data_IF_277712276298
#
_entry.id   IF_277712276298
#
_cell.length_a   1.000
_cell.length_b   1.000
_cell.length_c   1.000
_cell.angle_alpha   90.00
_cell.angle_beta   90.00
_cell.angle_gamma   90.00
#
_symmetry.space_group_name_H-M   'P 1'
#
loop_
_entity.id
_entity.type
_entity.pdbx_description
1 polymer ?
#
# COMPACT_ATOMS: atom_id res chain seq x y z
N UNK A 1 3.30 -8.31 18.99
CA UNK A 1 2.51 -7.47 19.50
C UNK A 1 3.09 -7.10 20.48
N UNK A 2 2.90 -5.86 20.75
CA UNK A 2 3.71 -4.77 21.80
C UNK A 2 3.74 -5.29 22.95
N UNK A 3 4.44 -5.30 23.88
CA UNK A 3 4.20 -5.80 25.78
C UNK A 3 2.63 -5.11 26.06
N UNK A 4 2.43 -3.85 26.01
CA UNK A 4 1.41 -3.26 26.38
C UNK A 4 0.31 -4.16 26.69
N UNK A 5 0.08 -4.43 25.12
CA UNK A 5 -1.05 -5.17 24.75
C UNK A 5 -1.22 -6.30 25.16
N UNK A 6 0.12 -7.24 25.08
CA UNK A 6 -0.13 -8.61 25.47
C UNK A 6 -0.35 -8.79 26.94
N UNK A 7 -0.21 -7.88 27.16
CA UNK A 7 -0.40 -7.32 29.09
C UNK A 7 -1.48 -6.80 29.64
N UNK A 8 -2.40 -6.23 28.47
CA UNK A 8 -3.62 -5.89 28.54
C UNK A 8 -4.36 -7.31 28.03
N UNK A 9 -3.80 -7.84 26.76
CA UNK A 9 -5.03 -8.94 26.57
C UNK A 9 -5.29 -10.28 27.76
N UNK A 10 -3.94 -10.13 28.38
CA UNK A 10 -3.24 -11.44 29.33
C UNK A 10 -4.38 -11.05 30.55
N UNK A 11 -4.46 -9.51 31.10
CA UNK A 11 -5.35 -9.70 32.32
C UNK A 11 -6.85 -9.70 31.90
N UNK A 12 -7.41 -9.07 30.86
CA UNK A 12 -8.76 -9.06 30.74
C UNK A 12 -8.74 -10.79 29.96
N UNK A 13 -8.11 -11.81 29.79
CA UNK A 13 -8.70 -13.06 29.51
C UNK A 13 -8.76 -13.69 30.81
N UNK A 14 -7.83 -13.10 31.99
CA UNK A 14 -7.74 -13.62 33.48
C UNK A 14 -9.16 -13.27 33.58
N UNK A 15 -9.43 -11.97 33.57
CA UNK A 15 -10.88 -11.12 34.12
C UNK A 15 -12.08 -11.78 33.85
N UNK A 16 -11.93 -12.22 32.64
CA UNK A 16 -13.68 -12.89 31.81
C UNK A 16 -13.24 -14.42 31.73
N UNK A 17 -12.67 -15.20 32.24
CA UNK A 17 -12.57 -16.53 32.71
C UNK A 17 -14.06 -17.36 33.18
N UNK A 18 -14.46 -16.71 34.16
CA UNK A 18 -15.14 -17.08 34.76
C UNK A 18 -16.57 -16.95 33.87
N UNK A 19 -16.46 -15.45 32.79
CA UNK A 19 -17.86 -15.40 32.31
C UNK A 19 -17.54 -16.62 31.19
N UNK A 20 -16.37 -16.00 30.47
CA UNK A 20 -16.57 -17.38 29.36
C UNK A 20 -16.87 -18.65 30.12
N UNK A 21 -16.44 -19.34 30.98
CA UNK A 21 -16.55 -20.92 31.50
C UNK A 21 -18.15 -21.13 31.38
N UNK A 22 -18.84 -19.74 32.18
CA UNK A 22 -20.08 -19.86 32.73
C UNK A 22 -21.00 -19.70 31.17
N UNK A 23 -20.82 -18.99 30.27
CA UNK A 23 -21.01 -19.10 28.79
C UNK A 23 -20.99 -20.67 28.29
N UNK A 24 -20.07 -21.38 27.94
CA UNK A 24 -19.82 -22.64 27.64
C UNK A 24 -20.80 -23.41 28.17
N UNK A 25 -20.96 -23.48 29.70
CA UNK A 25 -21.47 -24.16 30.56
C UNK A 25 -23.25 -24.20 30.15
N UNK A 26 -23.84 -22.85 29.90
CA UNK A 26 -25.02 -23.02 29.82
C UNK A 26 -25.17 -22.78 28.34
N UNK A 27 -24.39 -23.55 27.08
CA UNK A 27 -24.71 -23.71 25.99
C UNK A 27 -24.97 -24.77 25.67
N UNK A 28 -24.15 -25.73 27.13
CA UNK A 28 -24.59 -27.17 26.82
C UNK A 28 -25.74 -27.97 27.90
N UNK A 29 -25.96 -26.64 28.89
CA UNK A 29 -27.34 -26.79 29.92
C UNK A 29 -28.22 -25.43 29.93
N UNK A 30 -28.75 -25.17 29.01
CA UNK A 30 -29.68 -24.56 28.85
C UNK A 30 -31.19 -24.35 30.11
N UNK A 31 -31.43 -25.61 30.36
CA UNK A 31 -32.18 -25.56 30.94
C UNK A 31 -32.07 -25.96 32.31
N UNK A 32 -30.93 -25.83 32.72
CA UNK A 32 -30.58 -26.06 34.44
C UNK A 32 -29.78 -24.58 34.74
N UNK A 33 -29.75 -24.16 36.14
CA UNK A 33 -29.14 -23.32 36.38
C UNK A 33 -27.51 -23.27 36.78
N UNK A 34 -26.48 -22.47 36.40
CA UNK A 34 -25.34 -22.99 36.42
C UNK A 34 -25.02 -22.87 38.23
N UNK A 35 -23.95 -23.67 38.82
CA UNK A 35 -23.83 -23.40 40.03
C UNK A 35 -22.08 -23.17 40.14
N UNK A 36 -21.88 -21.87 40.57
CA UNK A 36 -20.37 -21.29 40.68
C UNK A 36 -19.72 -21.87 41.62
N UNK A 37 -18.43 -22.43 41.29
CA UNK A 37 -17.76 -22.89 42.68
C UNK A 37 -17.43 -22.85 43.61
N UNK A 38 -17.74 -21.10 43.90
CA UNK A 38 -17.71 -21.00 45.20
C UNK A 38 -18.83 -20.91 46.06
N UNK A 39 -20.02 -21.98 45.22
CA UNK A 39 -21.42 -22.14 46.38
C UNK A 39 -21.04 -23.57 46.76
N UNK A 40 -21.24 -23.14 48.05
CA UNK A 40 -21.43 -24.29 48.98
C UNK A 40 -22.56 -24.90 48.79
N UNK A 41 -23.20 -25.62 47.99
CA UNK A 41 -24.69 -26.82 48.28
C UNK A 41 -23.98 -27.38 49.58
N UNK A 42 -25.22 -27.51 49.98
CA UNK A 42 -24.78 -28.71 51.42
C UNK A 42 -26.29 -29.54 51.30
N UNK A 43 -26.88 -28.61 50.04
CA UNK A 43 -28.47 -29.78 49.67
C UNK A 43 -28.72 -30.17 48.43
N UNK A 44 -28.33 -31.03 47.77
CA UNK A 44 -29.06 -31.22 46.72
C UNK A 44 -29.89 -32.17 46.78
N UNK A 45 -31.00 -30.93 45.37
CA UNK A 45 -32.39 -31.05 45.65
C UNK A 45 -33.61 -30.56 46.94
N UNK A 46 -33.21 -29.69 47.89
CA UNK A 46 -34.24 -29.33 48.62
C UNK A 46 -34.67 -28.20 48.61
N UNK A 47 -35.38 -27.73 49.16
CA UNK A 47 -35.71 -25.98 48.99
C UNK A 47 -34.96 -25.07 49.80
N UNK A 48 -33.96 -23.98 49.33
CA UNK A 48 -33.18 -23.37 49.65
C UNK A 48 -34.27 -22.40 50.24
N UNK A 49 -33.41 -21.61 51.35
CA UNK A 49 -34.00 -20.38 52.25
C UNK A 49 -33.48 -19.31 51.45
N UNK A 50 -34.10 -17.93 51.42
CA UNK A 50 -33.47 -16.79 50.68
C UNK A 50 -32.30 -16.34 50.52
N UNK A 51 -31.84 -16.75 52.04
CA UNK A 51 -30.13 -16.40 51.84
C UNK A 51 -29.54 -16.91 50.56
N UNK A 52 -29.64 -18.59 51.16
CA UNK A 52 -28.95 -19.58 49.88
C UNK A 52 -29.19 -19.33 48.37
N UNK A 53 -30.99 -19.03 48.55
CA UNK A 53 -31.00 -18.43 46.90
C UNK A 53 -30.07 -17.48 46.42
N UNK A 54 -29.92 -16.40 47.18
CA UNK A 54 -28.87 -14.85 46.48
C UNK A 54 -27.68 -15.43 46.80
N UNK A 55 -27.13 -16.55 47.57
CA UNK A 55 -25.62 -17.11 47.76
C UNK A 55 -25.69 -18.04 46.42
N UNK A 56 -26.67 -19.25 46.00
CA UNK A 56 -26.79 -19.21 44.30
C UNK A 56 -26.43 -18.21 43.07
N UNK A 57 -27.08 -17.55 43.33
CA UNK A 57 -26.57 -16.22 42.24
C UNK A 57 -25.32 -15.79 42.25
N UNK A 58 -24.60 -15.80 43.32
CA UNK A 58 -23.34 -15.35 43.80
C UNK A 58 -23.65 -13.61 44.52
N UNK A 59 -24.61 -13.95 45.40
CA UNK A 59 -25.14 -12.45 46.15
C UNK A 59 -24.79 -12.83 47.41
N UNK A 60 -23.95 -12.20 47.96
CA UNK A 60 -23.98 -12.32 49.64
C UNK A 60 -24.36 -11.06 50.39
N UNK A 61 -25.81 -11.44 50.91
CA UNK A 61 -26.81 -10.68 51.47
C UNK A 61 -27.04 -10.90 52.75
N UNK A 62 -27.39 -9.53 53.82
CA UNK A 62 -28.53 -9.77 55.01
C UNK A 62 -29.80 -11.18 54.30
N UNK A 63 -30.22 -11.28 55.57
CA UNK A 63 -31.14 -11.97 55.59
C UNK A 63 -32.55 -11.44 55.35
N UNK A 64 -32.78 -9.71 55.83
CA UNK A 64 -33.51 -9.18 55.22
C UNK A 64 -33.69 -8.53 53.79
N UNK A 65 -32.30 -8.55 52.99
CA UNK A 65 -31.82 -8.33 51.68
C UNK A 65 -32.32 -9.24 50.93
N UNK A 66 -32.04 -10.40 51.24
CA UNK A 66 -32.29 -11.43 50.82
C UNK A 66 -34.14 -12.32 50.29
N UNK A 67 -34.48 -11.70 51.65
CA UNK A 67 -36.12 -11.76 51.73
C UNK A 67 -36.60 -10.82 50.44
N UNK A 68 -35.99 -9.36 50.54
CA UNK A 68 -36.75 -8.31 49.65
C UNK A 68 -35.56 -8.74 48.33
N UNK A 69 -34.61 -9.00 48.12
CA UNK A 69 -34.27 -9.87 46.40
C UNK A 69 -35.30 -10.83 45.93
N UNK A 70 -35.57 -12.02 46.97
CA UNK A 70 -36.85 -13.39 46.08
C UNK A 70 -38.10 -12.70 46.20
N UNK A 71 -38.50 -11.93 46.82
CA UNK A 71 -39.59 -11.53 46.75
C UNK A 71 -40.23 -10.55 45.69
N UNK A 72 -39.61 -9.19 45.45
CA UNK A 72 -39.76 -8.02 45.12
C UNK A 72 -39.04 -8.07 43.61
N UNK A 73 -37.66 -8.43 43.60
CA UNK A 73 -36.61 -8.41 41.92
C UNK A 73 -36.93 -9.69 41.82
N UNK A 74 -36.90 -10.90 42.18
CA UNK A 74 -37.00 -12.49 41.43
C UNK A 74 -38.97 -12.54 41.59
N UNK A 75 -39.71 -12.13 41.83
CA UNK A 75 -41.30 -12.41 42.25
C UNK A 75 -41.59 -13.92 43.09
N UNK A 76 -41.02 -14.19 43.50
CA UNK A 76 -41.40 -15.19 44.97
C UNK A 76 -42.52 -14.38 45.91
N UNK A 77 -43.33 -15.33 46.27
CA UNK A 77 -44.28 -15.17 47.48
C UNK A 77 -43.52 -16.18 48.60
N UNK A 78 -43.89 -15.18 49.99
CA UNK A 78 -43.88 -15.96 51.10
C UNK A 78 -44.73 -17.64 51.03
N UNK A 79 -43.69 -18.18 51.32
CA UNK A 79 -44.08 -19.70 51.80
C UNK A 79 -44.03 -20.66 50.13
N UNK A 80 -43.20 -19.76 49.28
CA UNK A 80 -42.62 -20.30 48.44
C UNK A 80 -41.39 -21.46 48.26
N UNK A 81 -41.41 -22.95 47.85
CA UNK A 81 -40.82 -23.65 47.80
C UNK A 81 -39.58 -23.12 46.77
N UNK A 82 -38.32 -22.34 47.38
CA UNK A 82 -36.85 -21.86 46.62
C UNK A 82 -36.71 -22.97 45.99
N UNK A 83 -36.19 -23.72 44.95
CA UNK A 83 -35.34 -24.48 44.14
C UNK A 83 -34.49 -24.01 42.99
N UNK A 84 -33.18 -24.38 42.65
CA UNK A 84 -32.15 -23.53 41.84
C UNK A 84 -33.05 -24.04 40.42
N UNK A 85 -33.85 -24.91 40.20
CA UNK A 85 -35.09 -25.18 39.18
C UNK A 85 -36.02 -23.92 39.01
N UNK A 86 -36.71 -23.52 40.06
CA UNK A 86 -37.59 -22.86 40.43
C UNK A 86 -36.94 -21.05 40.05
N UNK A 87 -36.13 -20.77 40.93
CA UNK A 87 -35.00 -19.94 41.12
C UNK A 87 -34.59 -19.50 39.36
N UNK A 88 -34.11 -20.41 38.30
CA UNK A 88 -33.66 -20.74 37.10
C UNK A 88 -34.89 -20.05 35.97
N UNK A 89 -36.28 -20.88 36.25
CA UNK A 89 -37.58 -20.52 36.11
C UNK A 89 -37.57 -18.62 35.98
N UNK A 90 -37.11 -18.32 37.10
CA UNK A 90 -37.37 -16.95 37.49
C UNK A 90 -36.23 -15.78 36.41
N UNK A 91 -35.02 -16.35 36.18
CA UNK A 91 -33.98 -15.51 35.79
C UNK A 91 -33.60 -15.86 34.30
N UNK A 92 -34.05 -17.11 33.68
CA UNK A 92 -33.79 -17.37 32.72
C UNK A 92 -33.97 -16.49 31.91
N UNK A 93 -34.98 -15.99 31.51
CA UNK A 93 -35.65 -14.94 30.37
C UNK A 93 -34.59 -13.59 30.28
N UNK A 94 -33.75 -13.33 31.57
CA UNK A 94 -33.05 -12.45 31.32
C UNK A 94 -31.47 -12.72 30.90
N UNK A 95 -31.41 -14.20 30.39
CA UNK A 95 -30.37 -14.71 29.28
C UNK A 95 -30.65 -13.79 27.89
N UNK A 96 -29.71 -13.23 27.37
CA UNK A 96 -30.02 -12.74 26.38
C UNK A 96 -30.76 -12.93 24.98
N UNK A 97 -31.59 -13.16 24.52
CA UNK A 97 -32.40 -13.88 23.33
C UNK A 97 -31.27 -14.29 22.28
N UNK A 98 -30.52 -13.69 21.99
CA UNK A 98 -29.18 -13.99 20.74
C UNK A 98 -28.43 -15.13 21.05
N UNK A 99 -28.34 -15.15 22.70
CA UNK A 99 -27.60 -16.52 23.35
C UNK A 99 -27.47 -17.30 22.60
N UNK A 100 -26.92 -18.59 22.26
CA UNK A 100 -25.32 -18.32 22.35
C UNK A 100 -24.28 -17.29 21.54
N UNK A 101 -24.97 -16.61 20.60
CA UNK A 101 -24.18 -15.97 19.75
C UNK A 101 -24.25 -14.30 20.48
N UNK A 102 -22.68 -14.13 20.16
CA UNK A 102 -22.71 -13.09 20.10
C UNK A 102 -22.68 -12.23 18.68
N UNK A 103 -22.15 -12.34 17.91
CA UNK A 103 -22.83 -12.69 16.18
C UNK A 103 -21.94 -14.18 15.76
N UNK A 104 -23.76 -14.21 15.02
CA UNK A 104 -24.03 -15.63 14.51
C UNK A 104 -23.32 -15.44 12.77
N UNK A 105 -22.93 -14.43 12.56
CA UNK A 105 -22.22 -14.18 11.28
C UNK A 105 -21.16 -14.16 11.00
N UNK A 106 -20.28 -13.86 12.07
CA UNK A 106 -18.89 -14.30 12.90
C UNK A 106 -18.84 -15.45 13.16
N UNK A 107 -19.60 -16.19 13.13
CA UNK A 107 -19.40 -17.80 14.22
C UNK A 107 -19.17 -17.62 15.33
N UNK A 108 -18.92 -16.42 15.89
CA UNK A 108 -18.68 -15.71 17.80
C UNK A 108 -19.77 -16.24 18.27
N UNK A 109 -19.52 -16.93 19.55
CA UNK A 109 -20.14 -17.60 20.78
C UNK A 109 -19.93 -16.67 22.31
N UNK A 110 -20.82 -16.69 22.91
CA UNK A 110 -20.12 -15.81 24.45
C UNK A 110 -19.06 -16.30 24.99
N UNK A 111 -18.84 -18.24 24.38
CA UNK A 111 -17.75 -19.22 25.24
C UNK A 111 -16.07 -18.62 24.60
N UNK A 112 -16.14 -18.35 23.09
CA UNK A 112 -15.64 -17.41 22.33
C UNK A 112 -15.30 -16.13 22.69
N UNK A 113 -16.09 -15.29 23.07
CA UNK A 113 -15.76 -14.21 22.86
C UNK A 113 -14.80 -13.24 24.43
N UNK A 114 -13.73 -12.39 24.50
CA UNK A 114 -13.18 -11.96 25.11
C UNK A 114 -13.60 -11.15 26.35
N UNK A 115 -14.15 -10.60 26.08
CA UNK A 115 -15.20 -9.26 26.92
C UNK A 115 -16.59 -10.63 27.66
N UNK A 116 -16.73 -11.51 27.31
CA UNK A 116 -18.19 -12.75 28.41
C UNK A 116 -17.70 -12.50 29.34
N UNK A 117 -18.63 -12.17 30.05
CA UNK A 117 -18.43 -12.04 31.43
C UNK A 117 -19.71 -11.99 32.46
N UNK A 118 -20.19 -12.32 33.60
CA UNK A 118 -21.15 -12.07 34.63
C UNK A 118 -22.32 -10.74 34.71
N UNK A 119 -23.43 -10.90 34.34
CA UNK A 119 -24.23 -10.14 34.84
C UNK A 119 -23.54 -8.39 35.77
N UNK A 120 -23.64 -7.61 35.92
CA UNK A 120 -23.25 -6.34 36.71
C UNK A 120 -21.77 -6.56 37.34
N UNK A 121 -21.15 -7.79 36.64
CA UNK A 121 -19.93 -7.57 36.47
C UNK A 121 -18.75 -5.94 37.11
N UNK A 122 -19.25 -5.06 35.54
CA UNK A 122 -18.91 -3.73 35.83
C UNK A 122 -19.83 -2.94 36.65
N UNK A 123 -20.35 -3.59 37.44
CA UNK A 123 -21.44 -2.36 38.01
C UNK A 123 -21.16 -1.39 39.48
N UNK A 124 -20.78 -0.45 39.26
CA UNK A 124 -20.51 0.12 40.94
C UNK A 124 -21.10 -0.12 41.64
N UNK A 125 -22.34 -0.39 42.24
CA UNK A 125 -23.41 -0.80 43.11
C UNK A 125 -24.16 -2.14 43.33
N UNK A 126 -24.32 -3.11 41.95
CA UNK A 126 -25.17 -4.27 42.42
C UNK A 126 -24.08 -5.56 41.99
N UNK A 127 -24.04 -6.51 42.88
CA UNK A 127 -23.31 -7.34 42.86
C UNK A 127 -23.42 -8.19 41.80
N UNK A 128 -22.69 -8.52 41.41
CA UNK A 128 -22.16 -10.01 40.36
C UNK A 128 -23.18 -10.68 40.13
N UNK A 129 -24.17 -11.26 39.25
CA UNK A 129 -24.88 -12.44 39.07
C UNK A 129 -24.25 -13.67 38.63
N UNK A 130 -23.42 -14.42 39.06
CA UNK A 130 -23.03 -15.17 38.15
C UNK A 130 -23.18 -16.20 37.59
N UNK A 131 -24.07 -16.47 37.38
CA UNK A 131 -25.28 -17.06 36.67
C UNK A 131 -25.82 -16.56 35.41
N UNK A 132 -25.83 -15.53 35.07
CA UNK A 132 -26.06 -14.86 33.55
C UNK A 132 -25.01 -14.35 33.17
N UNK A 133 -24.71 -14.88 31.40
CA UNK A 133 -24.04 -14.71 31.27
C UNK A 133 -23.99 -12.86 30.40
N UNK A 134 -23.21 -12.37 30.52
CA UNK A 134 -23.42 -10.29 29.72
C UNK A 134 -22.26 -10.13 29.23
N UNK A 135 -22.27 -9.19 28.51
CA UNK A 135 -20.93 -8.43 27.72
C UNK A 135 -21.66 -6.97 28.02
N UNK A 136 -20.02 -6.28 27.83
CA UNK A 136 -19.91 -4.52 27.90
C UNK A 136 -20.35 -4.29 26.74
N UNK A 137 -21.14 -3.10 26.22
CA UNK A 137 -21.09 -2.49 25.73
C UNK A 137 -20.01 -1.20 25.35
N UNK A 138 -20.05 -0.30 24.60
CA UNK A 138 -19.12 0.69 24.28
C UNK A 138 -19.71 1.66 24.53
N UNK A 139 -21.00 2.04 25.47
CA UNK A 139 -21.53 2.77 26.36
C UNK A 139 -20.55 2.68 27.44
N UNK A 140 -20.58 1.71 28.18
CA UNK A 140 -19.85 1.45 29.43
C UNK A 140 -18.41 1.96 29.55
N UNK A 141 -17.60 2.33 28.42
CA UNK A 141 -15.97 2.23 28.61
C UNK A 141 -16.57 4.33 28.64
N UNK A 142 -17.22 4.34 26.98
CA UNK A 142 -17.45 6.15 27.32
C UNK A 142 -18.37 6.76 28.01
N UNK A 143 -18.80 6.10 28.65
CA UNK A 143 -19.30 7.12 30.07
C UNK A 143 -17.92 6.76 31.33
N UNK A 144 -17.80 5.75 31.39
CA UNK A 144 -16.50 5.78 32.45
C UNK A 144 -15.18 6.71 32.07
N UNK A 145 -14.46 6.90 30.57
CA UNK A 145 -14.35 8.09 30.07
C UNK A 145 -14.41 9.40 30.03
N UNK A 146 -15.71 9.61 30.43
CA UNK A 146 -16.28 11.06 30.46
C UNK A 146 -17.14 11.65 31.61
N UNK A 147 -17.24 13.06 31.91
CA UNK A 147 -18.41 13.22 32.89
C UNK A 147 -19.50 12.87 31.85
N UNK A 148 -20.49 12.45 32.73
CA UNK A 148 -22.14 12.52 32.16
C UNK A 148 -22.77 13.55 32.74
N UNK A 149 -22.73 15.10 32.18
CA UNK A 149 -23.60 15.92 32.55
C UNK A 149 -25.12 16.07 32.94
N UNK A 150 -25.66 15.27 31.38
CA UNK A 150 -26.84 14.78 31.00
C UNK A 150 -27.87 14.13 32.30
N UNK A 151 -27.42 13.52 32.99
CA UNK A 151 -27.50 12.84 34.73
C UNK A 151 -28.03 13.80 35.54
N UNK A 152 -28.10 15.21 35.07
CA UNK A 152 -28.50 16.32 36.27
C UNK A 152 -27.98 16.55 37.61
N UNK A 153 -27.85 17.37 38.45
CA UNK A 153 -27.52 17.51 39.70
C UNK A 153 -27.83 16.44 40.74
N UNK A 154 -26.77 15.94 41.53
CA UNK A 154 -27.47 14.79 42.59
C UNK A 154 -27.02 13.49 41.95
N UNK A 155 -26.49 13.24 40.71
CA UNK A 155 -26.25 11.75 40.35
C UNK A 155 -24.50 11.58 40.49
N UNK A 156 -24.53 10.15 41.40
CA UNK A 156 -23.24 10.23 41.76
C UNK A 156 -22.33 9.01 40.69
N UNK A 157 -21.87 9.98 39.14
CA UNK A 157 -21.17 9.05 38.52
C UNK A 157 -20.04 9.84 38.54
N UNK A 158 -18.72 9.13 38.62
CA UNK A 158 -17.24 9.86 38.96
C UNK A 158 -16.54 8.70 37.28
N UNK A 159 -16.02 9.42 36.50
CA UNK A 159 -15.04 8.51 35.41
C UNK A 159 -13.92 8.48 36.10
N UNK A 160 -12.99 7.54 35.03
CA UNK A 160 -11.97 6.89 35.83
C UNK A 160 -11.02 7.98 36.14
N UNK A 161 -10.81 9.50 35.45
CA UNK A 161 -10.04 10.38 35.34
C UNK A 161 -9.99 10.89 36.91
N UNK A 162 -11.57 11.30 37.48
CA UNK A 162 -12.25 11.74 38.59
C UNK A 162 -11.82 11.14 39.37
N UNK A 163 -12.10 9.80 39.60
CA UNK A 163 -11.65 8.28 40.88
C UNK A 163 -10.13 8.44 41.07
N UNK A 164 -9.35 8.93 40.04
CA UNK A 164 -7.88 9.12 40.50
C UNK A 164 -7.09 10.53 40.45
N UNK A 165 -7.86 11.87 40.14
CA UNK A 165 -7.92 12.90 40.41
C UNK A 165 -7.01 13.57 39.11
N UNK A 166 -7.15 12.75 38.06
CA UNK A 166 -6.54 13.44 36.63
C UNK A 166 -7.43 15.48 36.26
N UNK A 167 -7.28 16.10 35.86
CA UNK A 167 -8.04 17.13 35.38
C UNK A 167 -6.75 17.65 34.37
N UNK A 168 -7.28 18.69 33.93
CA UNK A 168 -6.52 19.39 33.11
C UNK A 168 -5.93 20.79 34.00
N UNK A 169 -5.43 21.58 33.30
CA UNK A 169 -4.53 23.05 33.63
C UNK A 169 -4.79 23.83 34.76
N UNK A 170 -6.08 24.06 33.76
CA UNK A 170 -7.45 24.75 34.24
C UNK A 170 -7.86 24.78 35.65
N UNK A 171 -7.81 23.18 36.05
CA UNK A 171 -8.88 22.33 36.93
C UNK A 171 -10.20 22.04 36.55
N UNK A 172 -10.04 21.86 35.08
CA UNK A 172 -11.63 21.53 34.34
C UNK A 172 -11.46 19.92 34.67
N UNK A 173 -12.52 18.87 34.60
CA UNK A 173 -12.56 17.59 34.62
C UNK A 173 -12.23 16.96 33.18
N UNK A 174 -11.38 16.17 33.23
CA UNK A 174 -10.55 15.29 31.78
C UNK A 174 -11.95 14.34 31.41
N UNK A 175 -12.28 14.67 30.04
CA UNK A 175 -12.95 13.92 28.91
C UNK A 175 -12.22 13.62 27.91
N UNK A 176 -12.14 11.99 27.51
CA UNK A 176 -12.09 12.14 26.66
C UNK A 176 -13.25 10.58 25.81
N UNK A 177 -13.09 10.46 24.17
CA UNK A 177 -14.00 9.83 23.75
C UNK A 177 -12.94 8.41 23.13
N UNK A 178 -13.52 7.44 22.79
CA UNK A 178 -12.90 6.09 22.31
C UNK A 178 -12.75 6.33 21.24
N UNK A 179 -13.16 7.15 20.42
CA UNK A 179 -12.78 7.30 19.16
C UNK A 179 -12.40 8.17 18.77
N UNK A 180 -11.64 9.14 19.52
CA UNK A 180 -10.01 10.24 19.75
C UNK A 180 -8.88 9.05 19.80
N UNK A 181 -8.88 7.96 20.43
CA UNK A 181 -7.47 7.09 20.56
C UNK A 181 -7.46 6.47 19.11
N UNK A 182 -8.36 6.12 18.04
CA UNK A 182 -8.58 6.03 16.89
C UNK A 182 -7.84 6.68 16.02
N UNK A 183 -8.85 7.83 16.15
CA UNK A 183 -7.90 9.36 15.05
C UNK A 183 -6.66 9.75 15.36
N UNK A 184 -5.91 9.37 16.61
CA UNK A 184 -4.73 9.77 16.99
C UNK A 184 -3.53 8.43 16.57
N UNK A 185 -4.29 7.71 17.06
CA UNK A 185 -3.63 6.58 15.94
C UNK A 185 -3.10 6.48 14.65
N UNK A 186 -4.28 6.93 14.01
CA UNK A 186 -4.68 6.71 12.76
C UNK A 186 -3.37 7.34 11.99
N UNK A 187 -3.43 9.03 12.76
CA UNK A 187 -2.90 10.33 12.45
C UNK A 187 -1.21 9.81 12.39
N UNK A 188 -1.05 9.09 13.99
CA UNK A 188 0.09 8.55 14.00
C UNK A 188 1.28 7.66 12.97
N UNK A 189 -0.21 6.99 12.29
CA UNK A 189 0.49 5.91 11.11
C UNK A 189 0.69 6.81 9.75
N UNK A 190 0.12 8.06 9.60
CA UNK A 190 0.46 8.71 8.22
C UNK A 190 1.79 9.69 8.40
N UNK A 191 1.81 10.30 10.01
CA UNK A 191 3.13 10.61 10.32
C UNK A 191 4.12 9.53 10.38
N UNK A 192 4.26 8.49 10.23
CA UNK A 192 5.22 7.56 10.18
C UNK A 192 5.23 6.96 8.73
N UNK A 193 4.63 7.19 8.06
CA UNK A 193 4.68 6.81 6.78
C UNK A 193 3.66 6.03 5.94
N UNK A 194 2.76 5.58 6.93
CA UNK A 194 2.31 4.08 6.03
C UNK A 194 1.32 5.04 5.09
N UNK A 195 1.03 4.18 4.41
CA UNK A 195 -0.48 4.30 2.77
C UNK A 195 -1.25 4.26 3.52
N UNK A 196 -2.43 4.83 2.67
CA UNK A 196 -3.61 4.51 2.77
C UNK A 196 -4.12 3.31 3.24
N UNK A 197 -3.74 2.15 2.11
CA UNK A 197 -4.25 0.52 2.15
C UNK A 197 -3.56 0.38 3.33
N UNK A 198 -2.09 0.47 3.99
CA UNK A 198 -1.44 -0.07 5.67
C UNK A 198 -2.78 0.14 6.51
N UNK A 199 -3.48 1.40 6.42
CA UNK A 199 -3.77 2.05 7.59
C UNK A 199 -5.20 1.70 7.44
N UNK A 200 -5.85 1.62 6.64
CA UNK A 200 -7.19 1.09 6.30
C UNK A 200 -7.17 -0.41 6.56
N UNK A 201 -6.23 -1.17 6.24
CA UNK A 201 -6.13 -3.07 6.62
C UNK A 201 -5.63 -2.99 8.25
N UNK A 202 -4.58 -2.03 8.72
CA UNK A 202 -4.40 -2.21 10.31
C UNK A 202 -5.66 -1.41 11.04
N UNK A 203 -6.40 -0.55 10.76
CA UNK A 203 -7.64 -0.49 11.33
C UNK A 203 -9.23 -0.72 10.54
N UNK A 204 -9.20 -2.32 10.05
CA UNK A 204 -10.00 -3.52 9.97
C UNK A 204 -11.50 -2.52 8.95
N UNK A 205 -11.03 -1.63 7.85
CA UNK A 205 -11.91 -0.76 6.95
C UNK A 205 -11.39 -1.54 5.63
N UNK A 206 -13.14 -1.45 5.24
CA UNK A 206 -13.17 -2.13 3.88
C UNK A 206 -12.89 -1.36 2.67
N UNK A 207 -12.58 0.19 3.16
CA UNK A 207 -13.05 1.10 1.86
C UNK A 207 -11.80 2.00 2.64
N UNK A 208 -10.67 2.40 1.96
CA UNK A 208 -9.54 3.14 1.99
C UNK A 208 -10.05 4.63 2.30
N UNK A 209 -10.65 4.88 1.52
CA UNK A 209 -11.36 6.39 1.58
C UNK A 209 -11.97 7.18 3.22
N UNK A 210 -12.22 6.13 3.78
CA UNK A 210 -12.74 6.28 5.54
C UNK A 210 -11.51 6.65 6.54
N UNK A 211 -10.34 6.51 5.69
CA UNK A 211 -9.40 7.33 6.55
C UNK A 211 -9.05 8.69 6.80
N UNK A 212 -9.87 9.67 5.50
CA UNK A 212 -9.59 10.86 5.58
C UNK A 212 -10.92 10.93 7.22
N UNK A 213 -11.74 10.47 7.56
CA UNK A 213 -12.24 11.22 8.60
C UNK A 213 -11.24 10.75 10.13
N UNK A 214 -10.03 10.00 10.16
CA UNK A 214 -9.34 10.01 11.04
C UNK A 214 -8.04 10.23 10.75
N UNK A 215 -7.63 11.08 9.59
CA UNK A 215 -6.52 11.90 9.56
C UNK A 215 -6.43 13.21 9.66
N UNK A 216 -5.64 13.86 10.42
CA UNK A 216 -5.37 14.95 11.24
C UNK A 216 -4.46 15.52 11.07
N UNK A 217 -3.45 14.80 9.97
CA UNK A 217 -2.01 15.51 9.38
C UNK A 217 -2.80 16.86 8.92
N UNK A 218 -2.12 18.29 9.24
CA UNK A 218 -2.43 19.45 9.15
C UNK A 218 -1.76 19.58 7.35
N UNK A 219 -2.05 20.57 6.47
CA UNK A 219 -1.57 21.02 5.61
C UNK A 219 -0.58 21.64 5.61
N UNK A 220 -0.23 22.35 6.95
CA UNK A 220 1.56 22.35 6.82
C UNK A 220 2.18 21.38 7.17
N UNK A 221 2.14 20.57 7.67
CA UNK A 221 2.77 19.16 7.51
C UNK A 221 2.81 18.45 6.38
N UNK A 222 1.70 18.42 5.68
CA UNK A 222 1.95 17.95 4.19
C UNK A 222 2.80 18.64 3.51
N UNK A 223 2.98 19.99 3.72
CA UNK A 223 3.47 20.88 3.14
C UNK A 223 5.54 20.93 3.35
N UNK A 224 5.61 20.64 4.57
CA UNK A 224 6.84 20.41 5.04
C UNK A 224 7.50 19.18 4.65
N UNK A 225 6.70 17.97 4.21
CA UNK A 225 6.88 16.44 3.83
C UNK A 225 7.62 17.00 2.74
N UNK A 226 6.53 17.63 1.91
CA UNK A 226 6.57 17.82 0.32
C UNK A 226 7.91 18.56 -0.13
N UNK A 227 8.49 19.37 0.47
CA UNK A 227 9.39 20.31 0.51
C UNK A 227 10.86 19.82 1.21
N UNK A 228 10.73 18.64 2.22
CA UNK A 228 11.63 17.80 2.72
C UNK A 228 12.13 16.59 1.47
N UNK A 229 11.11 16.10 0.56
CA UNK A 229 10.92 15.26 -0.29
C UNK A 229 11.76 15.93 -1.53
N UNK A 230 11.56 17.45 -1.79
CA UNK A 230 11.98 17.77 -2.87
C UNK A 230 13.64 18.32 -2.67
N UNK A 231 13.90 18.45 -1.14
CA UNK A 231 15.15 18.78 -1.16
C UNK A 231 16.02 17.85 -1.34
N UNK A 232 15.09 16.60 -0.67
CA UNK A 232 16.17 14.80 -0.65
C UNK A 232 16.09 14.76 -2.10
N UNK A 233 15.12 14.81 -3.18
CA UNK A 233 14.89 14.65 -4.58
C UNK A 233 16.06 15.04 -5.20
N UNK A 234 16.50 16.69 -4.77
CA UNK A 234 17.38 17.68 -5.33
C UNK A 234 18.53 17.11 -5.02
N UNK A 235 19.40 15.84 -4.30
CA UNK A 235 20.12 15.57 -4.01
C UNK A 235 20.59 14.87 -5.42
N UNK A 236 19.26 14.71 -6.56
CA UNK A 236 19.96 14.23 -8.01
C UNK A 236 20.28 15.74 -8.52
N UNK A 237 21.29 16.26 -8.64
CA UNK A 237 21.88 17.41 -9.35
C UNK A 237 21.01 18.00 -10.23
N UNK A 238 20.06 19.02 -9.37
CA UNK A 238 20.08 20.31 -10.59
C UNK A 238 21.08 20.98 -10.37
N UNK A 239 22.33 20.64 -10.46
CA UNK A 239 23.44 21.73 -11.29
C UNK A 239 22.38 22.61 -12.10
N UNK A 240 22.30 24.04 -11.40
CA UNK A 240 21.98 25.16 -12.83
C UNK A 240 23.20 25.22 -13.38
N UNK A 241 23.21 24.03 -14.93
CA UNK A 241 24.63 24.19 -15.87
C UNK A 241 24.17 25.80 -16.14
N UNK A 242 25.27 26.47 -15.57
CA UNK A 242 25.81 27.74 -16.74
C UNK A 242 25.34 27.05 -18.33
N UNK A 243 24.17 27.84 -18.87
CA UNK A 243 23.89 27.25 -20.32
C UNK A 243 24.66 28.27 -20.87
N UNK A 244 25.60 27.88 -21.04
CA UNK A 244 26.46 29.31 -22.38
C UNK A 244 25.13 29.14 -23.82
N UNK A 245 25.15 29.81 -24.33
CA UNK A 245 24.06 29.79 -25.58
C UNK A 245 24.92 29.28 -26.61
N UNK A 246 24.72 27.64 -26.75
CA UNK A 246 25.12 27.47 -28.12
C UNK A 246 25.06 27.57 -29.69
N UNK A 247 25.79 27.92 -30.55
CA UNK A 247 24.81 27.31 -31.88
C UNK A 247 24.04 26.41 -31.91
N UNK A 248 23.18 26.37 -32.85
CA UNK A 248 22.23 25.48 -33.23
C UNK A 248 23.39 23.75 -33.80
N UNK A 249 24.30 24.10 -34.51
CA UNK A 249 24.66 22.54 -34.64
C UNK A 249 25.90 22.23 -33.99
N UNK A 250 26.39 22.89 -32.92
CA UNK A 250 27.25 22.74 -31.93
C UNK A 250 26.24 21.71 -30.86
N UNK A 251 24.57 22.24 -30.66
CA UNK A 251 23.31 21.64 -30.01
C UNK A 251 22.75 20.21 -30.55
N UNK A 252 22.67 20.31 -31.91
CA UNK A 252 22.69 19.09 -32.49
C UNK A 252 23.65 18.05 -32.46
N UNK A 253 24.79 18.05 -32.05
CA UNK A 253 26.15 17.29 -32.14
C UNK A 253 26.08 16.88 -30.71
N UNK A 254 25.64 18.13 -30.07
CA UNK A 254 25.54 17.93 -28.48
C UNK A 254 24.78 16.35 -28.33
N UNK A 255 25.65 15.30 -27.57
CA UNK A 255 24.23 14.19 -26.98
C UNK A 255 23.46 14.52 -25.96
N UNK A 256 22.18 14.15 -26.20
CA UNK A 256 21.19 14.38 -25.50
C UNK A 256 20.82 12.98 -24.67
N UNK A 257 20.83 13.10 -23.43
CA UNK A 257 20.38 11.60 -22.22
C UNK A 257 21.28 11.03 -22.66
N UNK A 258 20.87 9.65 -22.30
CA UNK A 258 21.21 8.58 -22.37
C UNK A 258 22.21 7.96 -23.81
N UNK A 259 23.68 7.52 -24.08
CA UNK A 259 24.10 7.13 -24.68
C UNK A 259 24.72 5.38 -24.82
N UNK A 260 25.06 5.13 -25.76
CA UNK A 260 25.47 3.57 -26.21
C UNK A 260 26.63 3.50 -26.62
N UNK A 261 27.92 3.36 -26.44
CA UNK A 261 28.87 2.81 -27.30
C UNK A 261 29.12 2.35 -28.38
N UNK A 262 29.84 2.54 -29.19
CA UNK A 262 29.46 2.04 -30.47
C UNK A 262 30.84 1.45 -31.14
N UNK A 263 30.87 0.88 -32.16
CA UNK A 263 32.84 0.24 -31.99
C UNK A 263 33.55 1.69 -32.72
N UNK A 264 32.55 2.36 -33.64
CA UNK A 264 32.89 4.06 -34.27
C UNK A 264 32.77 4.88 -33.46
N UNK A 265 32.06 5.08 -32.41
CA UNK A 265 31.65 6.76 -31.28
C UNK A 265 30.44 5.91 -30.54
N UNK A 266 29.37 6.73 -30.34
CA UNK A 266 28.33 6.98 -29.65
C UNK A 266 26.88 6.94 -30.24
N UNK A 267 26.30 6.00 -30.02
CA UNK A 267 24.50 6.33 -30.33
C UNK A 267 23.84 6.72 -29.72
N UNK A 268 23.00 7.77 -29.91
CA UNK A 268 22.38 9.12 -29.61
C UNK A 268 20.83 8.65 -29.83
N UNK A 269 20.35 7.56 -29.78
CA UNK A 269 19.07 6.87 -29.66
C UNK A 269 18.31 6.92 -28.93
N UNK A 270 16.85 7.70 -28.91
CA UNK A 270 16.30 7.44 -27.67
C UNK A 270 15.50 6.03 -27.38
N UNK A 271 16.08 5.21 -26.71
CA UNK A 271 15.59 4.15 -26.82
C UNK A 271 14.33 3.87 -25.29
N UNK A 272 14.39 4.93 -24.81
CA UNK A 272 12.80 4.87 -24.01
C UNK A 272 11.23 5.31 -24.74
N UNK A 273 11.98 5.52 -26.30
CA UNK A 273 10.74 6.16 -27.14
C UNK A 273 10.86 5.03 -28.00
N UNK A 274 12.07 4.35 -28.28
CA UNK A 274 12.11 3.19 -29.24
C UNK A 274 12.85 2.72 -29.78
N UNK A 275 12.64 0.92 -30.15
CA UNK A 275 13.94 0.01 -30.17
C UNK A 275 14.54 0.63 -32.02
N UNK A 276 15.97 0.39 -32.18
CA UNK A 276 16.93 0.51 -32.56
C UNK A 276 16.77 0.20 -34.15
N UNK A 277 16.12 0.50 -35.36
CA UNK A 277 15.75 0.63 -36.50
C UNK A 277 17.07 -0.16 -37.14
N UNK A 278 18.69 0.19 -36.91
CA UNK A 278 20.20 -0.33 -38.03
C UNK A 278 20.34 -1.42 -37.17
N UNK A 279 19.52 -2.29 -36.52
CA UNK A 279 20.52 -3.32 -36.21
C UNK A 279 21.87 -3.60 -35.83
N UNK A 280 22.43 -2.08 -35.29
CA UNK A 280 23.95 -2.32 -34.87
C UNK A 280 25.01 -1.94 -36.67
N UNK A 281 24.26 -1.58 -37.73
CA UNK A 281 24.44 -0.88 -38.51
C UNK A 281 25.01 1.00 -38.19
N UNK A 282 25.77 1.01 -37.28
CA UNK A 282 25.89 2.17 -36.59
C UNK A 282 26.74 3.07 -37.31
N UNK A 283 27.20 2.82 -38.45
CA UNK A 283 28.39 3.23 -39.75
C UNK A 283 27.66 4.25 -39.99
N UNK A 284 26.30 3.28 -40.54
CA UNK A 284 25.51 3.70 -42.01
C UNK A 284 24.45 4.92 -41.13
N UNK A 285 23.90 4.98 -39.80
CA UNK A 285 23.18 5.67 -39.07
C UNK A 285 22.97 7.09 -38.99
N UNK A 286 22.13 8.09 -38.86
CA UNK A 286 22.13 9.64 -38.46
C UNK A 286 22.25 9.71 -37.44
N UNK A 287 21.93 8.75 -36.40
CA UNK A 287 22.08 9.05 -34.84
C UNK A 287 23.25 8.76 -34.55
N UNK A 288 24.18 7.96 -35.43
CA UNK A 288 25.35 8.13 -34.81
C UNK A 288 26.44 9.11 -34.86
N UNK A 289 27.45 9.18 -33.86
CA UNK A 289 28.09 10.33 -33.15
C UNK A 289 29.69 9.72 -32.80
N UNK A 290 30.28 10.22 -33.75
CA UNK A 290 32.03 10.03 -33.40
C UNK A 290 32.69 10.94 -32.70
N UNK A 291 33.69 11.05 -31.99
CA UNK A 291 34.77 12.21 -31.36
C UNK A 291 35.91 12.21 -32.40
N UNK A 292 36.81 12.63 -32.95
CA UNK A 292 38.10 12.55 -33.21
C UNK A 292 39.15 12.94 -32.37
N UNK A 293 39.15 11.41 -32.10
CA UNK A 293 40.02 11.16 -31.08
C UNK A 293 41.28 10.06 -31.98
N UNK A 294 42.87 11.12 -32.10
CA UNK A 294 43.91 10.57 -32.30
C UNK A 294 44.02 8.99 -32.56
N UNK A 295 43.93 8.69 -30.86
CA UNK A 295 43.64 6.87 -30.23
C UNK A 295 43.40 6.62 -31.21
N UNK A 296 42.34 6.56 -31.90
CA UNK A 296 41.17 5.61 -32.69
C UNK A 296 41.36 5.49 -33.91
N UNK A 297 42.26 6.75 -34.43
CA UNK A 297 42.92 6.52 -36.34
C UNK A 297 43.27 5.27 -36.46
N UNK A 298 43.64 4.44 -35.96
CA UNK A 298 44.51 3.28 -36.68
C UNK A 298 43.44 2.04 -36.88
N UNK A 299 42.76 2.15 -35.86
CA UNK A 299 41.58 1.15 -35.67
C UNK A 299 40.82 1.52 -36.88
N UNK A 300 40.29 2.81 -37.39
CA UNK A 300 39.43 3.35 -38.29
C UNK A 300 40.26 2.67 -39.82
N UNK A 301 41.40 3.09 -40.02
CA UNK A 301 42.02 2.57 -40.86
C UNK A 301 42.17 1.34 -41.53
N UNK A 302 42.18 0.49 -40.14
CA UNK A 302 42.10 -0.76 -40.61
C UNK A 302 41.12 -1.40 -40.58
N UNK A 303 39.88 -1.03 -40.35
CA UNK A 303 38.64 -0.98 -40.39
C UNK A 303 38.25 -1.15 -41.72
N UNK A 304 38.63 0.19 -42.53
CA UNK A 304 38.63 0.29 -43.75
C UNK A 304 39.00 -0.38 -44.27
N UNK A 305 40.49 -0.71 -44.50
CA UNK A 305 41.51 -2.01 -45.16
C UNK A 305 40.18 -3.22 -45.35
N UNK A 306 39.15 -3.24 -44.09
CA UNK A 306 38.71 -4.84 -44.17
C UNK A 306 37.88 -4.90 -44.85
N UNK A 307 37.09 -3.25 -44.66
CA UNK A 307 35.83 -2.94 -46.01
C UNK A 307 36.18 -3.42 -47.19
N UNK A 308 37.11 -2.15 -47.25
CA UNK A 308 37.72 -2.27 -48.89
C UNK A 308 37.98 -4.02 -49.28
N UNK A 309 38.55 -4.52 -48.72
CA UNK A 309 38.57 -6.26 -48.89
C UNK A 309 37.80 -6.94 -49.01
N UNK A 310 36.93 -6.98 -48.69
CA UNK A 310 35.51 -7.43 -48.69
C UNK A 310 34.64 -6.62 -49.42
N UNK A 311 34.63 -5.80 -50.38
CA UNK A 311 34.19 -5.22 -50.83
C UNK A 311 34.11 -5.76 -52.61
N UNK A 312 35.80 -5.84 -52.33
CA UNK A 312 36.21 -5.94 -53.75
C UNK A 312 35.97 -7.79 -54.10
N UNK A 313 36.18 -8.35 -52.72
CA UNK A 313 35.63 -9.76 -53.06
C UNK A 313 33.47 -10.10 -53.67
N UNK A 314 33.01 -8.86 -52.88
CA UNK A 314 31.88 -9.17 -53.25
C UNK A 314 31.17 -8.36 -54.68
N UNK A 315 32.40 -7.40 -55.53
CA UNK A 315 32.51 -7.30 -56.93
C UNK A 315 32.98 -8.31 -57.75
N UNK A 316 33.83 -9.54 -57.24
CA UNK A 316 33.79 -10.42 -58.15
C UNK A 316 32.80 -11.45 -58.12
N UNK A 317 32.20 -11.61 -56.53
CA UNK A 317 30.79 -12.61 -56.33
C UNK A 317 30.03 -11.99 -57.13
N UNK A 318 29.59 -11.15 -57.54
CA UNK A 318 28.44 -10.58 -58.47
C UNK A 318 29.27 -10.72 -59.91
N UNK A 319 29.98 -10.67 -60.26
CA UNK A 319 30.45 -10.82 -61.53
C UNK A 319 30.53 -12.31 -62.09
N UNK A 320 30.66 -13.14 -60.79
CA UNK A 320 30.23 -14.44 -60.87
C UNK A 320 29.14 -15.20 -60.99
N UNK A 321 28.09 -14.19 -60.72
CA UNK A 321 26.60 -14.84 -60.74
C UNK A 321 26.05 -15.18 -58.83
N UNK A 322 27.02 -15.14 -57.94
CA UNK A 322 26.67 -15.78 -56.55
C UNK A 322 25.24 -14.85 -56.16
N UNK A 323 23.87 -15.84 -56.03
CA UNK A 323 22.74 -14.96 -55.34
C UNK A 323 23.15 -14.56 -53.84
N UNK A 324 22.73 -12.50 -53.93
CA UNK A 324 22.83 -12.31 -52.88
C UNK A 324 23.76 -11.25 -52.69
N UNK A 325 24.96 -11.59 -53.49
CA UNK A 325 26.28 -10.99 -53.84
C UNK A 325 25.96 -9.09 -53.98
N UNK A 326 25.29 -8.88 -54.60
CA UNK A 326 24.44 -7.72 -54.96
C UNK A 326 24.00 -6.81 -53.80
N UNK A 327 23.76 -7.69 -52.98
CA UNK A 327 22.82 -6.64 -51.78
C UNK A 327 24.36 -6.84 -50.79
N UNK A 328 24.98 -7.71 -50.97
CA UNK A 328 26.03 -7.56 -49.87
C UNK A 328 27.22 -6.01 -50.22
N UNK A 329 27.65 -6.13 -52.24
CA UNK A 329 27.87 -5.40 -51.99
C UNK A 329 27.32 -3.82 -52.48
N UNK A 330 26.17 -3.71 -52.37
CA UNK A 330 25.67 -2.67 -51.90
C UNK A 330 26.06 -2.50 -50.78
N UNK A 331 25.70 -2.74 -49.43
CA UNK A 331 26.36 -2.39 -48.28
C UNK A 331 27.11 -1.98 -47.84
N UNK A 332 28.37 -2.62 -48.25
CA UNK A 332 30.21 -2.84 -48.07
C UNK A 332 30.38 -1.08 -49.69
N UNK A 333 29.58 -0.69 -49.91
CA UNK A 333 29.93 0.26 -50.70
C UNK A 333 29.68 1.42 -49.64
N UNK A 334 28.37 1.21 -49.48
CA UNK A 334 28.20 2.62 -48.40
C UNK A 334 29.03 2.40 -47.15
N UNK A 335 29.65 1.55 -47.00
CA UNK A 335 29.81 1.29 -45.46
C UNK A 335 31.40 1.84 -46.03
N UNK A 336 32.16 1.35 -47.14
CA UNK A 336 33.28 1.86 -47.60
C UNK A 336 33.52 3.52 -48.10
N UNK A 337 32.62 3.75 -48.58
CA UNK A 337 32.28 5.20 -48.81
C UNK A 337 32.40 6.48 -47.23
N UNK A 338 31.68 5.83 -46.08
CA UNK A 338 31.55 6.67 -44.62
C UNK A 338 33.01 6.29 -43.99
N UNK A 339 33.39 5.52 -44.45
CA UNK A 339 34.81 4.87 -43.47
C UNK A 339 35.93 5.86 -44.33
N UNK A 340 36.33 6.08 -45.84
CA UNK A 340 36.71 6.87 -46.10
C UNK A 340 36.68 7.97 -46.00
N UNK A 341 35.36 8.72 -45.72
CA UNK A 341 34.89 10.03 -45.13
C UNK A 341 35.33 10.44 -43.91
N UNK A 342 34.96 9.50 -42.84
CA UNK A 342 35.83 9.23 -41.93
C UNK A 342 36.98 9.19 -41.47
N UNK A 343 37.88 8.53 -42.29
CA UNK A 343 39.09 8.78 -42.45
C UNK A 343 39.77 9.56 -42.80
N UNK A 344 39.10 10.15 -43.55
CA UNK A 344 39.56 11.56 -44.17
C UNK A 344 39.50 13.06 -43.47
N UNK A 345 37.71 12.64 -42.37
CA UNK A 345 38.17 13.92 -41.24
C UNK A 345 39.00 13.64 -40.11
N UNK A 346 39.44 12.31 -39.85
CA UNK A 346 40.76 12.36 -38.77
C UNK A 346 41.94 12.61 -39.41
N UNK A 347 42.27 12.57 -40.53
CA UNK A 347 43.53 12.63 -41.44
C UNK A 347 43.52 14.42 -41.49
N UNK A 348 42.17 15.37 -41.53
CA UNK A 348 42.42 16.49 -41.71
C UNK A 348 42.74 17.33 -40.61
N UNK A 349 44.09 17.67 -40.50
CA UNK A 349 44.32 18.89 -39.42
C UNK A 349 43.72 19.94 -39.27
N UNK A 350 42.51 20.16 -40.08
CA UNK A 350 41.61 21.68 -39.68
C UNK A 350 40.53 21.09 -39.09
N UNK A 351 40.04 20.07 -38.74
CA UNK A 351 39.23 19.41 -37.49
C UNK A 351 40.44 19.06 -36.42
N UNK A 352 39.41 19.94 -35.30
CA UNK A 352 40.53 20.03 -33.98
C UNK A 352 40.37 18.20 -32.86
N UNK A 353 41.08 18.20 -32.43
CA UNK A 353 40.89 16.81 -31.57
C UNK A 353 39.76 17.55 -30.48
N UNK A 354 38.70 16.26 -30.49
CA UNK A 354 37.53 16.07 -29.56
C UNK A 354 36.28 16.83 -30.32
N UNK A 355 36.67 16.95 -31.49
CA UNK A 355 35.37 17.30 -32.26
C UNK A 355 34.53 16.32 -32.87
N UNK A 356 33.59 16.57 -32.78
CA UNK A 356 32.17 15.68 -32.82
C UNK A 356 31.40 15.38 -34.25
N UNK A 357 31.95 14.57 -35.18
CA UNK A 357 31.83 14.02 -36.14
C UNK A 357 29.97 13.67 -36.14
N UNK A 358 29.46 13.62 -37.15
CA UNK A 358 28.53 13.25 -37.84
C UNK A 358 28.30 13.03 -39.21
N UNK A 359 28.41 12.30 -39.64
CA UNK A 359 28.38 11.74 -41.14
C UNK A 359 26.64 11.87 -41.56
N UNK A 360 25.92 12.79 -42.27
CA UNK A 360 24.82 12.53 -42.96
C UNK A 360 24.94 11.77 -43.75
N UNK A 361 23.61 11.15 -43.75
CA UNK A 361 23.38 9.88 -44.59
C UNK A 361 21.83 10.24 -45.02
N UNK A 362 21.45 10.88 -46.30
CA UNK A 362 19.97 11.11 -46.50
C UNK A 362 19.01 10.11 -46.88
N UNK A 363 19.72 8.50 -46.94
CA UNK A 363 19.19 7.65 -47.23
C UNK A 363 19.17 6.87 -45.79
N UNK A 364 19.17 7.15 -44.75
CA UNK A 364 19.22 6.47 -43.71
C UNK A 364 17.77 6.43 -43.15
N UNK A 365 17.10 5.19 -43.14
CA UNK A 365 15.51 4.76 -42.61
C UNK A 365 15.38 5.75 -41.07
N UNK A 366 14.81 6.76 -41.41
CA UNK A 366 14.28 7.72 -39.97
C UNK A 366 12.79 7.31 -39.46
N UNK A 367 12.73 7.73 -38.60
CA UNK A 367 10.93 7.37 -37.78
C UNK A 367 10.20 8.27 -38.30
N UNK A 368 10.29 9.09 -39.15
CA UNK A 368 9.31 10.31 -39.90
C UNK A 368 9.47 8.97 -40.94
N UNK A 369 10.32 8.86 -41.75
CA UNK A 369 10.50 8.04 -43.22
C UNK A 369 9.77 6.78 -43.38
N UNK A 370 9.76 6.20 -42.36
CA UNK A 370 9.04 4.90 -41.41
C UNK A 370 7.33 5.32 -41.51
N UNK A 371 7.16 5.76 -40.57
CA UNK A 371 5.73 6.68 -40.84
C UNK A 371 5.35 6.85 -41.65
N UNK A 372 5.94 8.13 -42.79
CA UNK A 372 5.29 8.28 -43.86
C UNK A 372 5.09 7.19 -45.04
N UNK A 373 5.86 6.28 -44.60
CA UNK A 373 6.16 5.32 -45.96
C UNK A 373 4.72 4.10 -45.56
N UNK A 374 4.65 4.08 -43.92
CA UNK A 374 3.56 3.31 -43.56
C UNK A 374 2.05 4.47 -43.44
N UNK A 375 1.84 5.43 -43.78
CA UNK A 375 0.76 5.64 -44.10
C UNK A 375 0.50 6.18 -45.99
N UNK A 376 1.99 6.02 -46.64
CA UNK A 376 1.92 5.96 -47.73
C UNK A 376 1.04 4.77 -48.64
N UNK A 377 1.13 3.78 -47.74
CA UNK A 377 0.69 2.51 -48.21
C UNK A 377 -0.72 2.36 -48.05
N UNK A 378 -1.33 3.50 -47.03
CA UNK A 378 -2.74 3.91 -47.22
C UNK A 378 -3.30 4.85 -48.22
N UNK A 379 -2.35 4.89 -49.26
CA UNK A 379 -2.78 6.32 -50.39
C UNK A 379 -1.97 5.72 -51.68
N UNK A 380 -2.49 4.17 -52.16
CA UNK A 380 -1.97 3.72 -53.42
C UNK A 380 -3.11 4.15 -54.17
N UNK A 381 -3.56 5.03 -53.94
CA UNK A 381 -5.01 5.70 -54.89
C UNK A 381 -5.06 6.63 -55.60
N UNK A 382 -3.83 7.77 -55.64
CA UNK A 382 -3.76 9.19 -55.90
C UNK A 382 -2.01 8.94 -56.15
N UNK A 383 -1.58 8.78 -57.80
CA UNK A 383 -0.66 9.74 -58.00
C UNK A 383 -0.16 9.08 -59.11
N UNK A 384 -0.28 9.18 -60.45
CA UNK A 384 0.25 8.81 -61.71
C UNK A 384 1.72 9.49 -61.65
N UNK A 385 2.73 8.86 -63.14
CA UNK A 385 3.55 9.32 -63.56
C UNK A 385 4.58 10.95 -63.28
N UNK A 386 5.17 10.49 -62.48
CA UNK A 386 6.73 11.60 -62.44
C UNK A 386 7.56 10.69 -62.22
N UNK A 387 7.94 9.65 -60.89
CA UNK A 387 8.40 9.35 -60.28
C UNK A 387 9.25 8.22 -61.63
N UNK A 388 9.12 8.18 -62.59
CA UNK A 388 9.69 7.36 -63.88
C UNK A 388 11.11 8.20 -64.55
N UNK A 389 10.23 9.13 -64.87
CA UNK A 389 11.49 9.90 -65.45
C UNK A 389 12.58 10.62 -64.69
N UNK A 390 12.65 10.27 -63.55
CA UNK A 390 13.75 10.82 -62.55
C UNK A 390 15.08 9.80 -62.89
N UNK A 391 14.28 8.53 -62.98
CA UNK A 391 15.20 7.52 -62.65
C UNK A 391 15.56 6.89 -64.15
N UNK A 392 15.25 7.22 -65.37
CA UNK A 392 15.60 6.84 -66.95
C UNK A 392 16.49 8.03 -66.88
N UNK A 393 16.68 9.04 -66.48
CA UNK A 393 17.55 10.09 -66.65
C UNK A 393 19.03 9.86 -65.92
N UNK A 394 19.25 9.14 -65.03
CA UNK A 394 20.05 8.45 -64.23
C UNK A 394 21.53 7.59 -64.79
N UNK A 395 20.45 6.73 -65.84
CA UNK A 395 21.14 5.97 -66.84
C UNK A 395 21.70 6.34 -67.56
N UNK A 396 21.37 7.90 -67.68
CA UNK A 396 22.20 8.11 -69.55
C UNK A 396 23.60 9.25 -69.07
N UNK A 397 23.66 9.00 -67.84
CA UNK A 397 25.53 9.74 -67.32
C UNK A 397 26.31 9.11 -66.32
N UNK A 398 26.17 7.51 -66.72
CA UNK A 398 27.19 6.86 -66.69
C UNK A 398 27.44 5.99 -67.84
#
# INVERSE_FOLDING_TARGET
>A
MVEVVKTAIDRITKLTEEGRSLAEWLEQHPDTMFIHPDYVSQYGGKSLSEIEACEALGLNLSHSEACQRMYYSYGFSRGDSITLESLWGKIKSRVPDEFPWVNKNAGIKYSGALFAMQANSLHAQRGTLRVLPWMPDVNIINNDLSPRESLGEGVNHSSIFKRYGYKHLDGTEMKITTHQMRHMIDTMGHRGGMSEDEIARFAGRADPKQNRVYNHITSSEVADRYERLQAESAHGKAILIHCEPVDREAYNLAPKGAIHKSKWGWCTHDFSSSPCGMFRDCLNCNEHLCEKRTANRAQLEQDLREIEEQLAEAELAMAAGYAGADRWYEHHSLSAVRLRELVGIFRDDAVEEGALIRIKNDFAPSHASRALAANHDDVSGRLDDESSKTLSNLIEFM
#
